data_IF_560921630606
#
_entry.id   IF_560921630606
#
_cell.length_a   1.000
_cell.length_b   1.000
_cell.length_c   1.000
_cell.angle_alpha   90.00
_cell.angle_beta   90.00
_cell.angle_gamma   90.00
#
_symmetry.space_group_name_H-M   'P 1'
#
loop_
_entity.id
_entity.type
_entity.pdbx_description
1 polymer ?
#
# COMPACT_ATOMS: atom_id res chain seq x y z
N UNK A 1 -5.54 -15.85 9.53
CA UNK A 1 -5.46 -14.64 7.71
C UNK A 1 -6.89 -14.68 7.28
N UNK A 2 -7.45 -14.19 6.40
CA UNK A 2 -8.49 -14.14 5.92
C UNK A 2 -8.09 -13.62 4.53
N UNK A 3 -8.24 -14.03 3.74
CA UNK A 3 -8.28 -13.49 2.49
C UNK A 3 -9.83 -12.19 1.46
N UNK A 4 -9.43 -11.27 1.41
CA UNK A 4 -9.78 -10.20 1.23
C UNK A 4 -9.40 -9.65 -0.22
N UNK A 5 -10.45 -9.66 -1.28
CA UNK A 5 -10.84 -8.78 -2.60
C UNK A 5 -10.84 -7.50 -2.32
N UNK A 6 -9.65 -6.41 -3.02
CA UNK A 6 -9.86 -5.23 -2.50
C UNK A 6 -10.01 -4.26 -4.14
N UNK A 7 -10.88 -4.07 -4.44
CA UNK A 7 -10.66 -2.92 -5.93
C UNK A 7 -10.35 -1.27 -5.47
N UNK A 8 -9.33 -0.55 -5.91
CA UNK A 8 -9.08 0.39 -5.53
C UNK A 8 -9.08 1.49 -7.05
N UNK A 9 -9.01 2.63 -6.75
CA UNK A 9 -8.98 3.78 -7.16
C UNK A 9 -7.77 4.66 -6.70
N UNK A 10 -6.72 6.07 -7.67
CA UNK A 10 -5.64 6.24 -7.00
C UNK A 10 -5.36 7.27 -8.06
N UNK A 11 -5.18 8.01 -7.65
CA UNK A 11 -4.39 9.56 -8.86
C UNK A 11 -3.07 9.17 -8.52
N UNK A 12 -2.33 8.81 -9.98
CA UNK A 12 -1.21 7.84 -9.84
C UNK A 12 0.25 9.27 -10.33
N UNK A 13 -0.40 10.42 -10.07
CA UNK A 13 0.55 11.40 -10.43
C UNK A 13 1.26 11.72 -9.04
N UNK A 14 0.89 11.35 -7.81
CA UNK A 14 1.43 11.31 -6.93
C UNK A 14 2.16 10.55 -6.31
N UNK A 15 2.36 9.16 -6.99
CA UNK A 15 2.86 7.88 -6.55
C UNK A 15 4.00 7.78 -7.45
N UNK A 16 5.22 6.82 -7.49
CA UNK A 16 6.32 6.47 -8.26
C UNK A 16 5.47 5.00 -8.85
N UNK A 17 4.60 4.81 -9.26
CA UNK A 17 3.52 3.50 -9.69
C UNK A 17 3.14 2.84 -8.37
N UNK A 18 2.77 1.35 -8.95
CA UNK A 18 1.92 0.30 -7.42
C UNK A 18 3.36 0.07 -7.07
N UNK A 19 4.09 -0.42 -7.12
CA UNK A 19 4.86 -1.54 -6.52
C UNK A 19 5.86 -0.93 -5.57
N UNK A 20 5.98 -1.03 -4.12
CA UNK A 20 7.08 -0.68 -3.26
C UNK A 20 8.48 -1.02 -3.63
N UNK A 21 9.25 -0.63 -3.66
CA UNK A 21 10.45 -0.63 -4.32
C UNK A 21 10.92 -0.52 -2.39
N UNK A 22 12.81 -0.49 -2.86
CA UNK A 22 13.59 -0.76 -2.11
C UNK A 22 14.13 0.35 -1.65
N UNK A 23 14.19 1.24 -1.73
CA UNK A 23 13.93 2.65 -1.78
C UNK A 23 13.23 3.35 -0.97
N UNK A 24 12.99 4.34 -0.05
CA UNK A 24 12.26 5.41 0.55
C UNK A 24 11.00 5.59 -0.65
N UNK A 25 10.86 5.64 -1.36
CA UNK A 25 9.76 5.92 -2.61
C UNK A 25 8.27 5.64 -2.23
N UNK A 26 7.30 6.56 -2.42
CA UNK A 26 6.14 6.68 -2.38
C UNK A 26 5.47 5.58 -3.66
N UNK A 27 5.25 4.95 -3.18
CA UNK A 27 4.73 4.11 -3.93
C UNK A 27 3.12 3.85 -3.38
N UNK A 28 1.74 3.09 -4.39
CA UNK A 28 0.56 3.00 -3.39
C UNK A 28 0.56 1.72 -2.96
N UNK A 29 1.30 0.59 -3.16
CA UNK A 29 1.45 -0.72 -2.12
C UNK A 29 2.08 -0.69 -1.04
N UNK A 30 3.00 0.77 -1.05
CA UNK A 30 3.98 0.82 0.32
C UNK A 30 2.71 1.73 1.26
N UNK A 31 2.21 2.81 0.56
CA UNK A 31 1.18 3.45 1.45
C UNK A 31 -0.01 2.71 2.09
N UNK A 32 -0.48 1.76 0.85
CA UNK A 32 -1.88 0.87 1.86
C UNK A 32 -1.44 -0.30 2.95
N UNK A 33 0.03 -0.85 2.43
CA UNK A 33 0.25 -1.77 3.43
C UNK A 33 0.58 -0.98 4.79
N UNK A 34 1.27 0.49 4.84
CA UNK A 34 1.43 0.96 5.74
C UNK A 34 0.03 1.78 6.35
N UNK A 35 -1.15 1.74 5.96
CA UNK A 35 -1.93 1.83 6.49
C UNK A 35 -2.59 0.68 7.43
N UNK A 36 -2.65 -0.68 6.49
CA UNK A 36 -3.86 -1.63 7.10
C UNK A 36 -2.80 -2.10 8.25
N UNK A 37 -1.80 -1.76 8.17
CA UNK A 37 -0.26 -2.31 9.29
C UNK A 37 -1.08 -1.41 10.36
N UNK A 38 -1.31 -0.30 10.06
CA UNK A 38 -1.64 0.92 11.83
C UNK A 38 -3.05 0.87 11.83
N UNK A 39 -3.85 -0.26 11.07
CA UNK A 39 -4.91 -0.49 11.10
C UNK A 39 -5.43 -1.67 12.06
N UNK A 40 -4.93 -2.68 11.20
CA UNK A 40 -4.93 -4.12 12.15
C UNK A 40 -4.31 -4.39 13.59
N UNK A 41 -2.51 -3.53 13.69
CA UNK A 41 -1.60 -3.52 14.48
C UNK A 41 -0.52 -4.82 14.04
N UNK A 42 -0.86 -5.02 12.68
CA UNK A 42 0.25 -6.38 12.44
C UNK A 42 1.19 -6.28 11.42
N UNK A 43 1.79 -6.56 11.29
CA UNK A 43 2.86 -6.40 10.14
C UNK A 43 2.52 -6.84 8.41
N UNK A 44 2.83 -6.27 7.56
CA UNK A 44 2.57 -6.68 6.20
C UNK A 44 3.36 -6.16 5.27
#
# INVERSE_FOLDING_TARGET
MRNIKMIIQYDGTRYKGWQKQTEDINTVQGKLESILGNMTGEEI
#
